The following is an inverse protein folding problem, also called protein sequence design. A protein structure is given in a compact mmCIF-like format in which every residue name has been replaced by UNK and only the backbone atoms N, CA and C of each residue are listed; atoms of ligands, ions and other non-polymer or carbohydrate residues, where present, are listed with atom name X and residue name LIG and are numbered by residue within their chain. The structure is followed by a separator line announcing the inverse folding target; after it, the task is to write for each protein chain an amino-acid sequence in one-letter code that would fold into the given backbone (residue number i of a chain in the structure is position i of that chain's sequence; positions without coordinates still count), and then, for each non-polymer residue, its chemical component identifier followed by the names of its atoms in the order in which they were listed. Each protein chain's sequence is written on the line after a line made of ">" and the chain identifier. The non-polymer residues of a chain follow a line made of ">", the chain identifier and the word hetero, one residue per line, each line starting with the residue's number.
data_IF_509585640535
#
_entry.id   IF_509585640535
#
_cell.length_a   1.000
_cell.length_b   1.000
_cell.length_c   1.000
_cell.angle_alpha   90.00
_cell.angle_beta   90.00
_cell.angle_gamma   90.00
#
_symmetry.space_group_name_H-M   'P 1'
#
loop_
_entity.id
_entity.type
_entity.pdbx_description
1 polymer ?
#
# COMPACT_ATOMS: atom_id res chain seq x y z
N UNK A 1 31.72 16.57 -34.43
CA UNK A 1 30.79 17.38 -33.95
C UNK A 1 29.68 16.41 -33.85
N UNK A 2 29.79 16.33 -32.61
CA UNK A 2 28.62 15.29 -32.26
C UNK A 2 26.87 15.74 -32.15
N UNK A 3 25.90 15.41 -32.17
CA UNK A 3 24.82 15.51 -31.99
C UNK A 3 24.08 15.81 -30.77
N UNK A 4 24.21 16.63 -29.86
CA UNK A 4 22.91 16.24 -28.86
C UNK A 4 21.71 16.02 -28.92
N UNK A 5 21.45 15.04 -28.91
CA UNK A 5 19.77 14.75 -28.90
C UNK A 5 18.97 15.16 -27.93
N UNK A 6 18.41 16.56 -27.55
CA UNK A 6 17.45 16.97 -26.47
C UNK A 6 16.05 15.90 -26.61
N UNK A 7 15.46 15.47 -25.64
CA UNK A 7 14.55 14.91 -25.61
C UNK A 7 13.39 15.95 -25.30
N UNK A 8 12.95 16.69 -26.00
CA UNK A 8 11.56 17.55 -25.73
C UNK A 8 10.35 17.09 -25.52
N UNK A 9 9.82 16.87 -24.31
CA UNK A 9 9.16 16.20 -23.66
C UNK A 9 7.47 17.25 -24.67
N UNK A 10 6.69 16.69 -24.73
CA UNK A 10 5.96 18.09 -25.08
C UNK A 10 4.93 18.51 -24.09
N UNK A 11 5.24 20.04 -23.88
CA UNK A 11 4.33 20.55 -22.73
C UNK A 11 2.77 20.77 -23.22
N UNK A 12 2.10 19.51 -22.76
CA UNK A 12 0.72 19.35 -22.83
C UNK A 12 -0.09 20.50 -21.43
N UNK A 13 -0.17 21.44 -22.20
CA UNK A 13 -1.03 22.59 -20.96
C UNK A 13 -2.32 21.63 -20.97
N UNK A 14 -1.99 20.69 -19.83
CA UNK A 14 -3.76 20.28 -19.67
C UNK A 14 -4.39 21.00 -18.56
N UNK A 15 -5.49 21.34 -19.02
CA UNK A 15 -6.43 22.20 -17.83
C UNK A 15 -6.04 21.12 -16.57
N UNK A 16 -6.79 21.77 -15.65
CA UNK A 16 -6.54 21.40 -14.31
C UNK A 16 -7.89 20.11 -14.35
N UNK A 17 -7.50 18.80 -14.65
CA UNK A 17 -8.28 17.58 -14.45
C UNK A 17 -8.55 17.76 -12.56
N UNK A 18 -8.92 17.85 -12.11
CA UNK A 18 -9.31 17.23 -10.73
C UNK A 18 -8.57 15.74 -10.75
N UNK A 19 -7.29 15.69 -9.66
CA UNK A 19 -6.41 14.86 -10.06
C UNK A 19 -7.37 13.72 -9.15
N UNK A 20 -6.56 11.96 -9.66
CA UNK A 20 -7.62 11.16 -9.79
C UNK A 20 -8.04 10.68 -8.41
N UNK A 21 -7.25 10.96 -7.42
CA UNK A 21 -7.06 10.70 -5.67
C UNK A 21 -8.04 11.58 -5.16
N UNK A 22 -8.26 12.90 -5.98
CA UNK A 22 -9.79 13.65 -5.65
C UNK A 22 -10.83 13.27 -6.01
N UNK A 23 -11.35 12.31 -6.86
CA UNK A 23 -12.37 11.87 -7.48
C UNK A 23 -12.69 10.45 -6.74
N UNK A 24 -11.53 9.81 -6.30
CA UNK A 24 -12.26 8.83 -5.42
C UNK A 24 -12.40 9.37 -3.95
N UNK A 25 -11.70 10.32 -3.25
CA UNK A 25 -12.55 11.27 -3.10
C UNK A 25 -13.52 11.36 -2.23
N UNK A 26 -14.16 11.62 -3.61
CA UNK A 26 -15.46 12.56 -3.64
C UNK A 26 -16.46 10.91 -3.60
N UNK A 27 -16.03 10.14 -4.63
CA UNK A 27 -17.02 8.92 -5.19
C UNK A 27 -17.18 8.05 -3.59
N UNK A 28 -16.19 8.24 -2.60
CA UNK A 28 -15.98 7.16 -1.12
C UNK A 28 -16.63 8.62 -0.04
N UNK A 29 -16.62 9.67 0.12
CA UNK A 29 -17.49 10.73 0.59
C UNK A 29 -16.44 10.79 1.54
N UNK A 30 -15.35 10.83 0.83
CA UNK A 30 -14.21 11.21 1.92
C UNK A 30 -14.09 12.65 3.47
N UNK A 31 -14.89 13.65 2.47
CA UNK A 31 -14.76 14.85 3.22
C UNK A 31 -15.56 14.89 4.08
N UNK A 32 -16.54 14.13 4.20
CA UNK A 32 -17.67 13.87 5.09
C UNK A 32 -16.62 13.39 6.49
N UNK A 33 -16.16 12.89 6.37
CA UNK A 33 -15.49 12.11 7.68
C UNK A 33 -14.34 13.00 8.00
N UNK A 34 -13.43 13.64 7.25
CA UNK A 34 -13.15 15.02 7.57
C UNK A 34 -13.33 16.08 8.47
N UNK A 35 -14.63 16.38 7.83
CA UNK A 35 -15.76 17.46 8.85
C UNK A 35 -15.60 16.98 10.08
N UNK A 36 -15.84 15.33 10.38
CA UNK A 36 -16.02 14.95 11.55
C UNK A 36 -14.50 14.94 12.19
N UNK A 37 -13.64 15.47 11.86
CA UNK A 37 -11.93 15.14 12.40
C UNK A 37 -11.32 13.86 12.65
N UNK A 38 -12.03 12.78 11.16
CA UNK A 38 -11.73 11.78 10.96
C UNK A 38 -10.16 11.81 10.02
N UNK A 39 -9.61 11.74 10.20
CA UNK A 39 -8.00 11.56 9.49
C UNK A 39 -6.96 10.57 9.52
N UNK A 40 -7.49 9.65 10.25
CA UNK A 40 -6.41 8.49 10.59
C UNK A 40 -5.69 9.03 12.11
N UNK A 41 -5.85 10.15 12.27
CA UNK A 41 -4.82 10.64 13.28
C UNK A 41 -4.80 9.41 15.16
N UNK A 42 -3.99 8.76 15.36
CA UNK A 42 -3.85 7.76 16.45
C UNK A 42 -3.82 6.37 15.79
N UNK A 43 -4.23 6.63 14.51
CA UNK A 43 -3.94 4.97 13.44
C UNK A 43 -2.73 4.62 13.08
N UNK A 44 -2.14 3.44 13.30
CA UNK A 44 -0.94 3.25 12.92
C UNK A 44 -1.52 2.34 11.46
N UNK A 45 -0.82 2.56 10.35
CA UNK A 45 -1.15 1.32 8.98
C UNK A 45 0.30 0.56 8.75
N UNK A 46 0.42 -0.53 8.80
CA UNK A 46 1.24 -1.33 8.72
C UNK A 46 1.29 -1.52 6.94
N UNK A 47 2.11 -1.33 5.83
CA UNK A 47 1.97 -1.68 3.94
C UNK A 47 3.12 -2.41 4.28
N UNK A 48 3.03 -3.67 4.13
CA UNK A 48 4.21 -4.94 3.36
C UNK A 48 4.38 -4.80 1.79
N UNK A 49 5.27 -4.15 1.11
CA UNK A 49 5.13 -3.61 -0.03
C UNK A 49 6.87 -3.56 -0.01
N UNK A 50 7.62 -2.94 -1.51
CA UNK A 50 8.74 -2.24 -1.51
C UNK A 50 9.54 -1.97 -0.66
N UNK A 51 8.85 -1.35 0.70
CA UNK A 51 9.59 -0.81 1.22
C UNK A 51 8.72 0.99 1.36
N UNK A 52 9.63 2.27 2.16
CA UNK A 52 8.74 3.24 2.00
C UNK A 52 10.19 4.10 2.04
N UNK A 53 10.32 4.75 0.75
CA UNK A 53 11.07 6.05 1.03
C UNK A 53 10.82 7.36 2.15
N UNK A 54 11.42 8.10 2.86
CA UNK A 54 10.90 8.95 3.63
C UNK A 54 10.44 10.20 3.12
N UNK A 55 9.47 9.91 2.57
CA UNK A 55 9.04 11.62 1.49
C UNK A 55 8.65 12.70 2.57
N UNK A 56 8.57 13.90 2.31
CA UNK A 56 7.77 14.90 2.91
C UNK A 56 6.80 15.15 3.06
N UNK A 57 5.38 14.00 2.77
CA UNK A 57 4.60 14.05 3.51
C UNK A 57 4.42 13.18 3.81
N UNK A 58 5.17 12.36 4.44
CA UNK A 58 4.97 11.29 5.52
C UNK A 58 6.06 11.20 6.75
N UNK A 59 7.49 12.10 6.00
CA UNK A 59 8.67 11.17 6.42
C UNK A 59 8.83 11.02 8.25
N UNK A 60 7.88 12.09 8.98
CA UNK A 60 7.92 12.58 9.98
C UNK A 60 6.53 11.37 11.08
N UNK A 61 6.14 10.62 10.04
CA UNK A 61 4.95 9.90 10.77
C UNK A 61 4.97 8.07 10.14
N UNK A 62 6.65 7.93 9.64
CA UNK A 62 6.55 6.31 9.52
C UNK A 62 7.08 5.90 11.32
N UNK A 63 6.52 5.53 11.54
CA UNK A 63 6.51 4.84 13.41
C UNK A 63 7.66 3.85 13.45
N UNK A 64 7.71 2.89 11.84
CA UNK A 64 8.64 1.25 12.31
C UNK A 64 8.44 1.08 11.19
N UNK A 65 9.78 0.43 10.56
CA UNK A 65 10.10 0.02 9.85
C UNK A 65 10.51 -1.35 9.81
N UNK A 66 10.70 -2.24 9.30
CA UNK A 66 10.94 -3.64 8.89
C UNK A 66 12.07 -4.04 7.19
N UNK A 67 12.94 -4.46 7.13
CA UNK A 67 13.36 -4.99 5.78
C UNK A 67 13.77 -6.66 6.07
N UNK A 68 13.15 -7.56 5.83
CA UNK A 68 13.05 -8.72 5.72
C UNK A 68 13.26 -9.25 4.63
N UNK A 69 13.94 -8.53 3.36
CA UNK A 69 14.76 -9.03 1.93
C UNK A 69 16.45 -8.91 2.46
N UNK A 70 16.78 -7.88 2.65
CA UNK A 70 17.84 -7.10 2.41
C UNK A 70 18.47 -6.75 4.15
N UNK A 71 17.96 -6.95 5.09
CA UNK A 71 18.40 -6.80 6.37
C UNK A 71 18.69 -5.26 6.81
N UNK A 72 18.44 -4.14 5.57
CA UNK A 72 18.82 -2.98 5.97
C UNK A 72 18.38 -2.13 6.67
N UNK A 73 18.98 -1.32 7.64
CA UNK A 73 18.35 -0.60 9.05
C UNK A 73 17.43 0.81 8.58
N UNK A 74 16.79 0.94 8.58
CA UNK A 74 16.18 2.12 8.25
C UNK A 74 14.93 2.67 7.40
N UNK A 75 13.85 3.33 6.91
CA UNK A 75 13.01 3.19 5.72
C UNK A 75 14.08 3.22 4.46
N UNK A 76 13.41 2.81 3.68
CA UNK A 76 14.38 3.03 1.98
C UNK A 76 13.11 2.25 1.31
N UNK A 77 13.47 2.91 0.15
CA UNK A 77 12.64 2.33 -1.00
C UNK A 77 12.90 1.84 -2.57
N UNK A 78 13.81 0.95 -2.80
CA UNK A 78 14.35 0.68 -3.79
C UNK A 78 13.84 0.57 -5.24
N UNK A 79 12.47 0.37 -5.07
CA UNK A 79 11.18 0.08 -6.53
C UNK A 79 10.85 1.42 -6.58
N UNK A 80 9.87 2.33 -5.39
CA UNK A 80 9.26 3.20 -5.45
C UNK A 80 7.94 2.52 -5.44
N UNK A 81 7.18 1.28 -5.43
CA UNK A 81 6.17 1.28 -5.38
C UNK A 81 5.11 1.27 -3.77
N UNK A 82 6.10 0.80 -3.13
CA UNK A 82 5.59 0.72 -1.68
C UNK A 82 5.76 2.08 -1.28
N UNK A 83 6.35 3.70 -1.46
CA UNK A 83 6.50 4.80 -1.11
C UNK A 83 5.09 5.09 -1.58
N UNK A 84 4.99 4.88 -2.88
CA UNK A 84 3.44 5.62 -3.34
C UNK A 84 2.20 4.79 -2.50
N UNK A 85 2.28 3.92 -2.41
CA UNK A 85 0.95 2.91 -1.45
C UNK A 85 1.06 4.39 -0.31
N UNK A 86 1.85 4.25 0.02
CA UNK A 86 2.25 5.42 1.62
C UNK A 86 1.65 6.31 1.76
N UNK A 87 1.87 7.15 -0.11
CA UNK A 87 1.08 8.43 0.05
C UNK A 87 -0.15 8.38 -0.30
N UNK A 88 -0.64 7.13 -1.42
CA UNK A 88 -2.03 6.93 -1.43
C UNK A 88 -2.65 7.34 0.30
N UNK A 89 -2.08 6.07 1.42
CA UNK A 89 -2.53 5.90 2.23
C UNK A 89 -2.62 6.80 3.31
N UNK A 90 -1.15 7.92 3.82
CA UNK A 90 -1.03 8.70 4.88
C UNK A 90 -0.49 9.83 4.18
N UNK A 91 -0.27 10.41 2.65
CA UNK A 91 0.45 11.24 2.35
C UNK A 91 -0.23 12.79 2.96
N UNK A 92 0.34 13.17 3.52
CA UNK A 92 -0.47 14.94 3.35
C UNK A 92 -0.41 15.61 2.94
N UNK A 93 -0.39 15.44 1.77
CA UNK A 93 -0.13 16.21 0.28
C UNK A 93 1.07 17.88 0.11
N UNK A 94 1.76 18.01 1.39
CA UNK A 94 2.38 18.99 1.40
C UNK A 94 3.33 19.62 0.48
N UNK A 95 3.82 18.75 0.02
CA UNK A 95 4.59 18.98 -1.25
C UNK A 95 4.21 19.58 -2.48
N UNK A 96 2.64 18.96 -2.87
CA UNK A 96 1.21 19.20 -3.97
C UNK A 96 0.54 20.19 -3.38
N UNK A 97 0.53 21.02 -1.90
CA UNK A 97 -0.75 22.02 -1.76
C UNK A 97 -2.00 21.40 -1.62
N UNK A 98 -1.87 20.27 -1.05
CA UNK A 98 -3.06 19.47 -0.68
C UNK A 98 -3.32 18.59 -2.20
N UNK A 99 -3.39 18.71 -3.37
CA UNK A 99 -3.38 17.99 -4.47
C UNK A 99 -3.43 16.49 -4.79
N UNK A 100 -2.19 15.87 -3.99
CA UNK A 100 -2.31 14.78 -4.04
C UNK A 100 -1.89 14.44 -2.40
N UNK A 101 -3.01 14.63 -1.63
CA UNK A 101 -3.40 14.26 0.00
C UNK A 101 -3.75 12.88 -0.20
N UNK A 102 -3.29 11.57 0.59
CA UNK A 102 -3.71 10.52 0.78
C UNK A 102 -5.25 10.39 1.48
N UNK A 103 -5.56 9.05 1.71
CA UNK A 103 -7.15 9.25 2.45
C UNK A 103 -7.17 9.24 3.70
N UNK A 104 -5.69 9.34 4.46
CA UNK A 104 -5.87 9.20 5.97
C UNK A 104 -4.53 10.11 6.52
N UNK A 105 -4.55 11.42 6.25
CA UNK A 105 -3.20 11.91 6.31
C UNK A 105 -2.58 12.87 7.71
N UNK A 106 -3.40 11.42 8.61
CA UNK A 106 -3.06 12.00 10.19
C UNK A 106 -2.35 10.80 10.09
N UNK A 107 -2.92 9.82 9.48
CA UNK A 107 -2.07 8.41 10.38
C UNK A 107 -0.69 8.10 10.51
N UNK A 108 0.18 7.45 11.17
CA UNK A 108 1.60 6.96 11.17
C UNK A 108 1.44 5.44 10.31
N UNK A 109 2.39 5.03 9.59
CA UNK A 109 2.92 4.41 8.84
C UNK A 109 3.89 3.26 9.22
N UNK A 110 3.92 1.97 9.23
CA UNK A 110 4.84 1.41 9.53
C UNK A 110 4.93 0.56 8.13
N UNK A 111 6.31 0.55 7.61
CA UNK A 111 6.75 -0.06 6.35
C UNK A 111 7.55 -1.52 6.55
N UNK A 112 7.48 -2.52 6.41
CA UNK A 112 7.48 -3.88 6.43
C UNK A 112 8.05 -3.91 4.24
N UNK A 113 9.28 -3.86 4.39
CA UNK A 113 9.89 -4.66 2.78
C UNK A 113 9.68 -5.80 3.01
N UNK A 114 8.81 -6.11 1.94
CA UNK A 114 8.76 -7.81 1.83
C UNK A 114 9.22 -8.24 0.72
N UNK A 115 9.26 -7.37 -0.41
CA UNK A 115 9.63 -7.35 -1.93
C UNK A 115 10.88 -6.73 -2.26
N UNK A 116 11.38 -7.01 -3.31
CA UNK A 116 13.36 -6.48 -3.71
C UNK A 116 13.03 -5.41 -4.65
N UNK A 117 13.65 -4.81 -5.41
CA UNK A 117 13.90 -3.47 -6.21
C UNK A 117 13.21 -3.84 -7.25
N UNK A 118 12.90 -5.56 -7.79
CA UNK A 118 12.28 -5.01 -8.60
C UNK A 118 10.66 -5.75 -8.43
N UNK A 119 9.97 -5.64 -7.35
CA UNK A 119 8.55 -5.88 -6.80
C UNK A 119 8.39 -7.25 -6.36
N UNK A 120 9.70 -8.27 -6.67
CA UNK A 120 9.45 -9.69 -6.27
C UNK A 120 9.87 -9.96 -4.97
N UNK A 121 8.83 -11.07 -4.18
CA UNK A 121 9.30 -11.77 -2.98
C UNK A 121 8.46 -12.86 -2.87
N UNK A 122 9.07 -13.76 -1.77
CA UNK A 122 8.42 -15.06 -1.40
C UNK A 122 7.57 -14.84 -0.11
N UNK A 123 6.24 -15.69 -0.50
CA UNK A 123 5.43 -16.16 0.58
C UNK A 123 6.15 -16.08 2.02
N UNK A 124 7.30 -16.40 2.09
CA UNK A 124 8.05 -16.86 3.09
C UNK A 124 8.52 -14.98 4.04
N UNK A 125 8.53 -14.20 2.79
CA UNK A 125 9.55 -12.69 3.43
C UNK A 125 8.00 -12.30 3.63
N UNK A 126 6.83 -12.42 3.06
CA UNK A 126 5.40 -11.87 3.41
C UNK A 126 4.88 -12.30 4.82
N UNK A 127 5.17 -13.47 5.10
CA UNK A 127 4.67 -14.15 6.54
C UNK A 127 5.73 -13.82 7.43
N UNK A 128 6.88 -13.68 7.10
CA UNK A 128 7.81 -12.98 8.00
C UNK A 128 7.58 -11.41 8.42
N UNK A 129 7.18 -10.64 7.08
CA UNK A 129 6.53 -9.26 7.63
C UNK A 129 5.28 -9.50 8.15
N UNK A 130 4.30 -10.38 8.09
CA UNK A 130 2.98 -10.34 9.28
C UNK A 130 3.55 -10.56 10.64
N UNK A 131 4.78 -11.52 10.76
CA UNK A 131 5.20 -12.01 11.99
C UNK A 131 5.77 -10.60 12.80
N UNK A 132 6.86 -9.92 11.70
CA UNK A 132 7.02 -8.64 12.75
C UNK A 132 5.45 -7.42 13.28
N UNK A 133 4.94 -7.46 12.19
CA UNK A 133 3.56 -6.38 12.49
C UNK A 133 3.18 -7.36 14.18
N UNK A 134 2.70 -8.85 13.81
CA UNK A 134 2.02 -9.22 15.43
C UNK A 134 2.66 -8.98 16.29
N UNK A 135 3.75 -8.73 16.36
CA UNK A 135 4.94 -8.46 17.09
C UNK A 135 4.99 -7.22 18.02
N UNK A 136 4.69 -6.53 16.76
CA UNK A 136 5.00 -4.87 17.23
C UNK A 136 3.80 -4.01 17.39
N UNK A 137 2.94 -4.63 16.97
CA UNK A 137 0.96 -4.04 16.98
C UNK A 137 0.73 -3.15 17.73
N UNK A 138 0.52 -4.03 19.39
CA UNK A 138 0.34 -2.52 20.43
C UNK A 138 1.64 -1.73 20.29
N UNK A 139 2.61 -2.20 20.19
CA UNK A 139 3.95 -0.71 20.35
C UNK A 139 3.86 0.34 19.63
N UNK A 140 3.48 0.05 18.00
CA UNK A 140 3.02 1.35 17.05
C UNK A 140 2.17 1.71 17.13
N UNK A 141 0.73 0.69 18.01
CA UNK A 141 -0.47 1.10 17.19
C UNK A 141 -0.97 0.45 16.08
N UNK A 142 -0.63 -0.33 15.65
CA UNK A 142 -0.91 -0.84 14.57
C UNK A 142 -2.19 -1.62 14.20
N UNK A 143 -3.37 -1.12 13.30
CA UNK A 143 -4.73 -1.12 13.06
C UNK A 143 -5.03 -1.78 12.40
N UNK A 144 -4.27 -1.71 11.30
CA UNK A 144 -4.65 -1.70 10.13
C UNK A 144 -3.42 -2.47 9.26
N UNK A 145 -3.51 -3.28 8.05
CA UNK A 145 -2.52 -3.90 7.33
C UNK A 145 -3.19 -3.64 5.82
N UNK A 146 -2.10 -3.47 4.95
CA UNK A 146 -2.40 -3.45 3.61
C UNK A 146 -0.95 -4.22 3.19
N UNK A 147 -2.12 -4.98 1.83
CA UNK A 147 -0.88 -5.95 1.41
C UNK A 147 -1.04 -5.84 -0.26
N UNK A 148 -0.39 -5.42 -0.47
CA UNK A 148 -0.02 -4.86 -2.10
C UNK A 148 0.57 -6.25 -2.94
N UNK A 149 0.49 -7.72 -2.75
CA UNK A 149 0.86 -8.64 -3.18
C UNK A 149 0.28 -9.42 -3.37
N UNK A 150 0.47 -9.90 -4.64
CA UNK A 150 -0.55 -11.32 -4.97
C UNK A 150 0.66 -12.12 -5.34
N UNK A 151 0.31 -13.66 -5.37
CA UNK A 151 1.41 -14.68 -6.03
C UNK A 151 0.62 -14.85 -7.79
N UNK A 152 1.64 -14.85 -8.16
CA UNK A 152 1.59 -15.25 -9.75
C UNK A 152 1.77 -17.09 -10.20
N UNK A 153 0.52 -17.48 -10.57
CA UNK A 153 0.12 -18.84 -11.13
C UNK A 153 -1.29 -19.32 -10.53
N UNK A 154 -1.39 -20.35 -10.93
CA UNK A 154 -2.76 -21.37 -11.01
C UNK A 154 -2.69 -22.28 -9.41
N UNK A 155 -0.88 -22.72 -9.37
CA UNK A 155 -0.79 -23.39 -8.05
C UNK A 155 -0.71 -22.67 -6.73
N UNK A 156 -1.71 -22.78 -5.92
CA UNK A 156 -1.56 -22.05 -4.85
C UNK A 156 -2.88 -21.44 -4.34
N UNK A 157 -3.77 -21.84 -4.96
CA UNK A 157 -4.83 -20.87 -4.79
C UNK A 157 -5.86 -21.71 -3.51
N UNK A 158 -5.40 -22.03 -2.89
CA UNK A 158 -6.04 -22.72 -1.95
C UNK A 158 -6.54 -21.96 -0.75
N UNK A 159 -7.02 -21.96 0.38
CA UNK A 159 -7.34 -21.19 1.65
C UNK A 159 -7.17 -21.75 2.56
N UNK A 160 -6.26 -22.91 2.27
CA UNK A 160 -4.81 -23.72 3.23
C UNK A 160 -3.46 -23.00 2.42
N UNK A 161 -3.53 -22.45 1.72
CA UNK A 161 -2.23 -21.67 1.68
C UNK A 161 -1.71 -20.88 2.75
N UNK A 162 -0.22 -20.82 2.72
CA UNK A 162 0.25 -20.49 4.12
C UNK A 162 0.58 -19.05 3.95
N UNK A 163 0.27 -17.94 2.88
CA UNK A 163 -0.37 -17.10 2.70
C UNK A 163 -2.22 -16.27 3.49
N UNK A 164 -2.79 -17.21 2.98
CA UNK A 164 -4.29 -17.57 3.47
C UNK A 164 -4.27 -17.32 4.94
N UNK A 165 -3.48 -18.34 5.35
CA UNK A 165 -3.26 -18.92 6.85
C UNK A 165 -2.24 -17.40 7.34
N UNK A 166 -1.46 -16.79 7.38
CA UNK A 166 -0.89 -15.61 7.43
C UNK A 166 -1.68 -14.26 7.62
N UNK A 167 -2.29 -14.15 6.56
CA UNK A 167 -3.63 -12.78 7.05
C UNK A 167 -4.91 -12.92 7.89
N UNK A 168 -5.16 -14.63 7.91
CA UNK A 168 -6.30 -14.93 8.39
C UNK A 168 -5.72 -14.45 9.93
N UNK A 169 -4.50 -15.36 10.34
CA UNK A 169 -3.67 -15.27 11.64
C UNK A 169 -3.88 -13.40 11.82
N UNK A 170 -3.35 -12.73 11.27
CA UNK A 170 -3.36 -11.53 11.56
C UNK A 170 -4.89 -10.74 12.22
N UNK A 171 -5.97 -11.21 10.88
CA UNK A 171 -7.24 -10.98 11.21
C UNK A 171 -7.57 -11.20 12.40
N UNK A 172 -7.42 -12.23 12.78
CA UNK A 172 -7.90 -13.36 14.19
C UNK A 172 -7.10 -12.16 15.75
N UNK A 173 -6.15 -11.88 15.26
CA UNK A 173 -5.37 -11.28 15.98
C UNK A 173 -6.02 -9.28 16.45
N UNK A 174 -6.96 -9.16 15.44
CA UNK A 174 -7.77 -7.99 15.81
C UNK A 174 -7.61 -6.75 14.96
N UNK A 175 -6.49 -7.28 13.62
CA UNK A 175 -6.15 -6.28 12.36
C UNK A 175 -7.38 -6.02 11.36
N UNK A 176 -7.71 -5.25 11.19
CA UNK A 176 -8.08 -4.76 9.69
C UNK A 176 -6.88 -5.44 8.51
N UNK A 177 -7.19 -6.60 7.96
CA UNK A 177 -6.65 -6.32 6.87
C UNK A 177 -7.17 -6.44 5.16
N UNK A 178 -6.20 -5.76 4.74
CA UNK A 178 -6.70 -5.38 3.35
C UNK A 178 -5.67 -6.17 2.35
N UNK A 179 -5.75 -6.16 1.18
CA UNK A 179 -4.76 -7.49 0.35
C UNK A 179 -5.66 -7.34 -1.06
N UNK A 180 -4.83 -6.74 -1.70
CA UNK A 180 -5.56 -6.88 -3.49
C UNK A 180 -5.77 -8.03 -4.01
N UNK A 181 -7.04 -7.80 -4.71
CA UNK A 181 -7.04 -9.00 -5.49
C UNK A 181 -6.63 -9.63 -6.79
N UNK A 182 -5.18 -9.05 -6.91
CA UNK A 182 -3.77 -9.11 -7.93
C UNK A 182 -4.63 -8.65 -9.51
N UNK A 183 -3.88 -9.02 -10.49
CA UNK A 183 -3.94 -8.28 -11.35
C UNK A 183 -4.32 -8.88 -12.63
N UNK A 184 -4.70 -10.43 -12.84
CA UNK A 184 -5.04 -11.59 -13.25
C UNK A 184 -6.15 -11.49 -14.17
N UNK A 185 -7.14 -10.40 -13.82
CA UNK A 185 -8.56 -10.00 -14.46
C UNK A 185 -8.61 -10.00 -15.71
N UNK A 186 -9.59 -9.62 -16.53
CA UNK A 186 -10.80 -9.71 -15.45
C UNK A 186 -11.61 -11.39 -15.97
N UNK A 187 -11.15 -12.57 -16.66
CA UNK A 187 -11.11 -13.21 -16.53
C UNK A 187 -12.17 -14.16 -14.55
N UNK A 188 -12.98 -14.96 -14.93
CA UNK A 188 -13.42 -15.33 -13.41
C UNK A 188 -12.33 -16.46 -13.35
N UNK A 189 -11.94 -16.64 -11.66
CA UNK A 189 -11.60 -16.73 -10.98
C UNK A 189 -9.96 -16.64 -10.76
N UNK A 190 -9.70 -15.40 -11.23
CA UNK A 190 -8.54 -14.53 -11.64
C UNK A 190 -8.38 -13.64 -10.15
N UNK A 191 -9.08 -14.11 -9.18
CA UNK A 191 -8.40 -13.53 -7.52
C UNK A 191 -7.47 -14.35 -7.32
N UNK A 192 -6.31 -13.12 -6.51
CA UNK A 192 -4.88 -14.39 -6.53
C UNK A 192 -4.66 -14.64 -4.84
N UNK A 193 -4.00 -15.11 -4.33
CA UNK A 193 -3.50 -15.56 -2.73
C UNK A 193 -2.47 -13.98 -2.61
N UNK A 194 -3.33 -13.66 -1.66
CA UNK A 194 -4.16 -14.36 -0.55
C UNK A 194 -5.53 -13.50 -0.53
N UNK A 195 -6.12 -12.71 -1.24
CA UNK A 195 -6.85 -12.02 -2.18
C UNK A 195 -7.96 -12.96 -1.55
N UNK A 196 -7.75 -14.25 -2.03
CA UNK A 196 -9.02 -15.69 -1.88
C UNK A 196 -10.00 -15.64 -0.49
N UNK A 197 -9.32 -15.35 0.68
CA UNK A 197 -9.01 -15.70 2.26
C UNK A 197 -10.80 -14.74 2.35
N UNK A 198 -11.93 -15.68 3.05
CA UNK A 198 -12.76 -14.93 3.17
C UNK A 198 -13.20 -14.26 4.42
N UNK A 199 -11.68 -14.23 4.94
CA UNK A 199 -12.12 -13.17 6.55
C UNK A 199 -11.26 -11.42 6.03
N UNK A 200 -10.69 -11.57 4.99
CA UNK A 200 -9.77 -10.08 4.72
C UNK A 200 -10.71 -9.18 3.43
N UNK A 201 -10.17 -7.96 3.60
CA UNK A 201 -10.67 -7.03 2.61
C UNK A 201 -9.92 -7.29 1.70
N UNK A 202 -10.58 -7.80 0.52
CA UNK A 202 -10.35 -7.92 -0.84
C UNK A 202 -10.38 -7.18 -1.81
N UNK A 203 -9.51 -6.20 -2.54
CA UNK A 203 -9.66 -4.66 -3.15
C UNK A 203 -9.63 -5.25 -4.82
N UNK A 204 -10.45 -5.14 -5.29
CA UNK A 204 -10.60 -4.76 -7.11
C UNK A 204 -10.02 -3.29 -7.62
N UNK A 205 -10.53 -3.24 -8.69
CA UNK A 205 -10.30 -2.50 -9.65
C UNK A 205 -11.55 -1.89 -9.81
N UNK A 206 -12.38 -0.94 -9.90
CA UNK A 206 -13.53 -0.46 -10.13
C UNK A 206 -13.58 -0.22 -11.88
N UNK A 207 -14.16 -0.77 -12.89
CA UNK A 207 -14.02 0.09 -14.07
C UNK A 207 -15.25 1.10 -14.23
N UNK A 208 -14.85 2.10 -14.00
CA UNK A 208 -15.45 3.44 -14.13
C UNK A 208 -15.77 3.97 -15.40
N UNK A 209 -15.39 3.33 -16.49
CA UNK A 209 -16.24 3.59 -18.24
C UNK A 209 -15.62 4.78 -18.17
N UNK A 210 -14.11 5.32 -18.35
CA UNK A 210 -13.57 6.36 -18.54
C UNK A 210 -12.16 6.35 -19.77
#
# INVERSE_FOLDING_TARGET
>A
MGKTLSLEYPIYKRTPRKSYVNRVKEQIRCRDAYTLGLTGRGVCVAVLDTGAYPHRDFEDRISGFADVVNHRPGPYDDCGHGTHICGIIGGSGAVSDGRYQGMAPGCTLAAVKVLDRKGNGSAADVLAGIGWILDRKDQLGIRIVNISVGSYGKRGMSEDSALVKGVNRAWDAGLVVVVAAGNNGPAPLSVTTPGISRKVITVGCSDDHM
#
